data_IF_386394678448
#
_entry.id   IF_386394678448
#
_cell.length_a   1.000
_cell.length_b   1.000
_cell.length_c   1.000
_cell.angle_alpha   90.00
_cell.angle_beta   90.00
_cell.angle_gamma   90.00
#
_symmetry.space_group_name_H-M   'P 1'
#
loop_
_entity.id
_entity.type
_entity.pdbx_description
1 polymer ?
#
# COMPACT_ATOMS: atom_id res chain seq x y z
N UNK A 1 31.76 17.49 -23.06
CA UNK A 1 29.69 17.80 -22.29
C UNK A 1 29.23 18.30 -23.74
N UNK A 2 29.49 18.83 -24.64
CA UNK A 2 28.37 19.18 -25.89
C UNK A 2 28.20 17.93 -26.62
N UNK A 3 29.36 17.73 -27.04
CA UNK A 3 29.11 15.83 -27.94
C UNK A 3 27.70 14.85 -26.91
N UNK A 4 27.96 14.91 -25.56
CA UNK A 4 26.71 13.82 -24.97
C UNK A 4 25.75 14.52 -24.80
N UNK A 5 25.55 15.92 -24.64
CA UNK A 5 24.48 16.62 -24.57
C UNK A 5 23.39 16.30 -26.09
N UNK A 6 24.26 16.31 -27.35
CA UNK A 6 24.08 15.99 -28.25
C UNK A 6 23.24 14.48 -28.63
N UNK A 7 23.89 13.32 -27.88
CA UNK A 7 23.14 12.46 -27.99
C UNK A 7 22.17 12.16 -26.95
N UNK A 8 21.91 12.61 -25.71
CA UNK A 8 21.25 12.38 -24.94
C UNK A 8 19.62 13.22 -25.30
N UNK A 9 19.99 14.56 -26.34
CA UNK A 9 18.49 15.24 -27.01
C UNK A 9 18.11 14.84 -28.09
N UNK A 10 18.76 13.19 -28.51
CA UNK A 10 19.00 13.16 -29.92
C UNK A 10 16.75 12.69 -29.33
N UNK A 11 16.15 13.14 -30.86
CA UNK A 11 14.96 12.26 -30.91
C UNK A 11 14.93 11.21 -31.14
N UNK A 12 15.85 10.48 -31.44
CA UNK A 12 15.73 8.45 -31.31
C UNK A 12 15.39 7.73 -30.20
N UNK A 13 16.02 8.41 -29.42
CA UNK A 13 16.29 8.17 -27.68
C UNK A 13 14.54 8.14 -27.04
N UNK A 14 14.20 9.13 -27.70
CA UNK A 14 12.47 9.42 -27.21
C UNK A 14 11.78 8.20 -28.29
N UNK A 15 11.77 7.65 -29.11
CA UNK A 15 11.22 7.14 -30.06
C UNK A 15 11.49 5.11 -29.83
N UNK A 16 12.59 5.20 -29.49
CA UNK A 16 13.02 4.19 -28.78
C UNK A 16 12.48 3.90 -27.38
N UNK A 17 12.21 4.45 -26.55
CA UNK A 17 11.83 4.61 -25.33
C UNK A 17 10.35 4.43 -25.13
N UNK A 18 9.62 5.39 -26.12
CA UNK A 18 8.06 5.03 -26.42
C UNK A 18 7.86 3.54 -26.69
N UNK A 19 8.36 3.07 -27.96
CA UNK A 19 8.41 1.86 -28.64
C UNK A 19 8.38 0.74 -27.34
N UNK A 20 9.81 0.97 -26.16
CA UNK A 20 9.69 -0.07 -25.01
C UNK A 20 8.60 0.13 -24.28
N UNK A 21 8.10 1.28 -24.10
CA UNK A 21 6.77 1.71 -22.96
C UNK A 21 5.85 0.90 -23.55
N UNK A 22 5.18 0.55 -25.25
CA UNK A 22 4.53 0.18 -25.76
C UNK A 22 4.71 -1.35 -25.35
N UNK A 23 5.68 -2.07 -25.34
CA UNK A 23 6.12 -2.96 -25.30
C UNK A 23 5.89 -3.65 -23.83
N UNK A 24 6.66 -2.61 -22.76
CA UNK A 24 5.80 -2.96 -21.09
C UNK A 24 4.27 -2.87 -20.84
N UNK A 25 3.30 -2.10 -21.87
CA UNK A 25 2.42 -2.14 -21.58
C UNK A 25 1.56 -3.58 -21.99
N UNK A 26 2.10 -3.83 -23.43
CA UNK A 26 1.78 -5.09 -23.55
C UNK A 26 2.11 -6.19 -23.13
N UNK A 27 3.11 -6.57 -22.42
CA UNK A 27 3.59 -7.93 -21.67
C UNK A 27 2.87 -7.51 -20.09
N UNK A 28 3.07 -6.31 -19.42
CA UNK A 28 2.54 -6.19 -18.32
C UNK A 28 0.91 -6.38 -18.51
N UNK A 29 0.15 -6.07 -19.18
CA UNK A 29 -1.10 -6.65 -19.83
C UNK A 29 -1.31 -8.09 -19.79
N UNK A 30 -0.68 -8.77 -20.40
CA UNK A 30 -0.78 -10.39 -20.59
C UNK A 30 -0.83 -10.67 -19.07
N UNK A 31 0.82 -10.24 -18.79
CA UNK A 31 1.04 -11.05 -17.16
C UNK A 31 -0.20 -10.92 -15.96
N UNK A 32 -1.24 -9.23 -16.30
CA UNK A 32 -2.26 -9.66 -15.42
C UNK A 32 -3.02 -10.56 -15.21
N UNK A 33 -2.77 -11.34 -16.34
CA UNK A 33 -4.21 -12.91 -16.36
C UNK A 33 -3.56 -13.78 -15.25
N UNK A 34 -2.18 -13.62 -14.99
CA UNK A 34 -1.41 -14.92 -14.56
C UNK A 34 -1.04 -14.36 -12.90
N UNK A 35 -0.48 -13.10 -12.94
CA UNK A 35 -0.35 -12.52 -11.66
C UNK A 35 -1.11 -11.13 -11.27
N UNK A 36 -2.20 -10.99 -11.63
CA UNK A 36 -2.92 -9.90 -11.13
C UNK A 36 -2.58 -8.39 -11.42
N UNK A 37 -3.18 -7.81 -11.52
CA UNK A 37 -3.15 -5.75 -11.78
C UNK A 37 -2.15 -5.39 -11.11
N UNK A 38 -1.81 -5.78 -9.52
CA UNK A 38 -1.17 -4.65 -8.81
C UNK A 38 0.16 -6.05 -9.03
N UNK A 39 -0.08 -6.51 -9.01
CA UNK A 39 2.03 -7.55 -9.14
C UNK A 39 2.32 -7.26 -10.59
N UNK A 40 1.12 -7.07 -11.64
CA UNK A 40 2.12 -6.67 -13.14
C UNK A 40 2.79 -5.55 -12.76
N UNK A 41 1.39 -4.51 -12.53
CA UNK A 41 1.93 -3.16 -12.15
C UNK A 41 4.09 -2.90 -11.71
N UNK A 42 3.65 -3.90 -10.29
CA UNK A 42 4.96 -3.34 -9.83
C UNK A 42 5.86 -4.01 -10.53
N UNK A 43 5.66 -5.31 -10.94
CA UNK A 43 6.91 -5.77 -12.12
C UNK A 43 7.13 -5.20 -12.78
N UNK A 44 6.47 -4.55 -14.35
CA UNK A 44 6.84 -4.08 -15.34
C UNK A 44 6.98 -2.67 -15.34
N UNK A 45 5.54 -2.07 -14.54
CA UNK A 45 5.96 -0.39 -14.59
C UNK A 45 6.89 0.33 -13.38
N UNK A 46 6.40 0.13 -12.08
CA UNK A 46 7.49 0.58 -10.64
C UNK A 46 8.66 -0.23 -10.46
N UNK A 47 9.33 -0.71 -11.31
CA UNK A 47 10.33 -1.53 -11.04
C UNK A 47 11.57 -0.55 -12.20
N UNK A 48 12.77 -0.69 -11.72
CA UNK A 48 13.69 0.02 -12.25
C UNK A 48 14.27 -1.25 -13.19
N UNK A 49 14.12 -2.31 -13.20
CA UNK A 49 14.61 -3.68 -13.59
C UNK A 49 13.52 -4.93 -13.45
N UNK A 50 13.44 -5.50 -14.31
CA UNK A 50 12.65 -7.20 -14.22
C UNK A 50 13.30 -8.31 -14.91
N UNK A 51 13.30 -9.64 -14.33
CA UNK A 51 14.10 -10.54 -15.07
C UNK A 51 12.88 -11.06 -16.30
N UNK A 52 13.00 -10.95 -17.43
CA UNK A 52 12.11 -11.53 -18.42
C UNK A 52 12.72 -13.29 -18.36
N UNK A 53 11.62 -14.17 -18.66
CA UNK A 53 11.81 -15.11 -18.37
C UNK A 53 12.39 -15.98 -17.49
N UNK A 54 12.54 -15.16 -16.14
CA UNK A 54 13.65 -15.48 -15.02
C UNK A 54 15.17 -15.03 -15.16
N UNK A 55 15.83 -15.00 -16.00
CA UNK A 55 17.21 -14.71 -16.34
C UNK A 55 17.71 -13.39 -17.00
N UNK A 56 16.90 -12.64 -18.14
CA UNK A 56 16.79 -11.64 -18.56
C UNK A 56 17.24 -10.69 -18.07
N UNK A 57 17.90 -9.32 -17.24
CA UNK A 57 17.46 -8.36 -16.59
C UNK A 57 17.30 -7.35 -17.94
N UNK A 58 15.94 -6.87 -17.66
CA UNK A 58 15.36 -5.62 -18.70
C UNK A 58 14.59 -4.51 -18.46
N UNK A 59 14.95 -3.30 -18.53
CA UNK A 59 14.63 -1.99 -18.41
C UNK A 59 13.14 -1.85 -17.46
N UNK A 60 12.84 -1.54 -16.86
CA UNK A 60 11.57 -1.28 -16.33
C UNK A 60 11.04 -0.12 -16.45
N UNK A 61 9.35 0.33 -16.24
CA UNK A 61 9.39 1.75 -16.02
C UNK A 61 9.20 2.78 -15.68
N UNK A 62 10.13 2.65 -14.82
CA UNK A 62 11.07 3.39 -13.67
C UNK A 62 12.08 4.31 -14.40
N UNK A 63 13.16 3.17 -15.08
CA UNK A 63 14.41 3.68 -15.94
C UNK A 63 13.78 4.18 -17.32
N UNK A 64 13.03 3.90 -17.86
CA UNK A 64 12.27 3.94 -19.06
C UNK A 64 11.61 5.10 -19.04
N UNK A 65 11.15 5.79 -17.80
CA UNK A 65 10.60 7.25 -18.02
C UNK A 65 11.61 8.22 -16.98
N UNK A 66 12.51 7.69 -16.62
CA UNK A 66 13.43 8.52 -15.92
C UNK A 66 14.22 9.15 -17.01
N UNK A 67 14.73 8.26 -18.75
CA UNK A 67 15.31 8.22 -20.01
C UNK A 67 14.44 9.22 -20.46
N UNK A 68 13.16 8.88 -20.62
CA UNK A 68 12.62 10.11 -21.28
C UNK A 68 12.40 11.22 -20.99
N UNK A 69 12.29 11.50 -19.83
CA UNK A 69 12.43 12.94 -18.95
C UNK A 69 13.80 13.65 -18.95
N UNK A 70 15.07 12.89 -19.10
CA UNK A 70 16.11 13.50 -19.19
C UNK A 70 16.30 13.77 -20.19
N UNK A 71 15.95 13.31 -21.24
CA UNK A 71 15.69 13.30 -23.04
C UNK A 71 15.09 14.48 -23.65
N UNK A 72 13.43 14.79 -23.07
CA UNK A 72 12.79 15.95 -23.11
C UNK A 72 13.42 16.85 -22.43
N UNK A 73 14.11 16.81 -20.91
CA UNK A 73 14.40 18.14 -20.71
C UNK A 73 16.18 18.41 -21.28
N UNK A 74 16.92 17.69 -22.02
CA UNK A 74 18.01 17.57 -22.56
C UNK A 74 17.66 18.62 -23.65
N UNK A 75 16.32 18.14 -24.37
CA UNK A 75 15.65 18.84 -25.69
C UNK A 75 15.27 20.31 -25.45
N UNK A 76 14.79 20.57 -24.33
CA UNK A 76 14.87 22.06 -24.18
C UNK A 76 15.73 23.00 -23.98
N UNK A 77 17.01 22.80 -23.26
CA UNK A 77 18.15 23.07 -23.18
C UNK A 77 18.87 23.40 -24.97
N UNK A 78 18.55 22.89 -25.55
CA UNK A 78 18.94 23.22 -26.83
C UNK A 78 18.58 24.48 -27.47
N UNK A 79 19.53 25.16 -27.67
CA UNK A 79 19.41 26.63 -28.14
C UNK A 79 18.81 26.84 -29.53
N UNK A 80 18.38 25.51 -30.25
CA UNK A 80 17.64 25.66 -31.67
C UNK A 80 16.46 25.24 -31.38
N UNK A 81 15.50 25.06 -30.07
CA UNK A 81 14.19 25.16 -29.88
C UNK A 81 13.78 26.47 -29.93
N UNK A 82 14.46 27.20 -29.06
CA UNK A 82 14.16 28.36 -28.69
C UNK A 82 14.37 29.69 -30.22
N UNK A 83 13.12 29.52 -30.65
CA UNK A 83 13.15 30.00 -31.89
C UNK A 83 11.12 30.24 -32.06
N UNK A 84 11.49 32.06 -32.23
CA UNK A 84 9.79 32.61 -32.41
C UNK A 84 8.67 30.87 -32.96
N UNK A 85 9.44 30.79 -34.45
CA UNK A 85 8.65 29.62 -35.38
C UNK A 85 8.87 28.08 -34.55
N UNK A 86 9.32 27.98 -33.03
CA UNK A 86 8.78 27.20 -32.67
C UNK A 86 8.40 26.92 -31.60
N UNK A 87 7.68 27.71 -31.34
CA UNK A 87 6.83 27.96 -29.60
C UNK A 87 6.04 27.17 -29.63
N UNK A 88 5.03 26.21 -30.52
CA UNK A 88 4.26 25.36 -30.64
C UNK A 88 5.23 23.95 -29.95
N UNK A 89 6.63 23.52 -30.55
CA UNK A 89 7.31 22.30 -30.03
C UNK A 89 7.90 22.76 -28.40
N UNK A 90 8.00 23.89 -28.01
CA UNK A 90 8.50 24.78 -27.04
C UNK A 90 7.41 24.19 -25.82
N UNK A 91 5.90 24.36 -26.31
CA UNK A 91 4.69 23.97 -25.28
C UNK A 91 4.61 22.89 -25.41
N UNK A 92 4.76 21.91 -26.32
CA UNK A 92 4.67 20.05 -26.41
C UNK A 92 5.48 19.65 -25.49
N UNK A 93 6.87 19.93 -25.48
CA UNK A 93 8.52 19.93 -24.78
C UNK A 93 7.82 20.26 -23.01
N UNK A 94 7.14 21.60 -23.15
CA UNK A 94 6.92 21.63 -21.48
C UNK A 94 6.01 20.98 -20.64
N UNK A 95 5.27 20.90 -21.92
CA UNK A 95 3.63 19.82 -21.13
C UNK A 95 3.92 18.46 -21.00
N UNK A 96 4.95 17.88 -22.11
CA UNK A 96 5.58 16.43 -21.86
C UNK A 96 5.97 16.64 -20.51
N UNK A 97 7.06 17.60 -20.07
CA UNK A 97 7.99 17.15 -18.99
C UNK A 97 7.46 17.44 -17.69
N UNK A 98 6.06 18.29 -17.68
CA UNK A 98 5.20 18.26 -16.43
C UNK A 98 4.54 17.09 -16.55
N UNK A 99 3.96 16.75 -17.13
CA UNK A 99 3.48 15.19 -17.14
C UNK A 99 4.21 14.11 -16.79
N UNK A 100 5.28 14.41 -17.17
CA UNK A 100 6.56 13.16 -16.50
C UNK A 100 6.82 13.40 -15.29
N UNK A 101 7.25 14.57 -14.73
CA UNK A 101 7.40 14.82 -13.33
C UNK A 101 6.25 15.40 -12.59
N UNK A 102 4.87 15.38 -13.24
CA UNK A 102 4.34 15.28 -12.17
C UNK A 102 3.96 13.70 -11.88
N UNK A 103 3.67 13.17 -12.82
CA UNK A 103 3.96 11.62 -12.71
C UNK A 103 4.74 10.78 -11.60
N UNK A 104 6.00 11.43 -11.83
CA UNK A 104 6.67 10.83 -10.75
C UNK A 104 6.88 11.42 -9.39
N UNK A 105 6.13 12.44 -9.22
CA UNK A 105 5.74 12.81 -8.09
C UNK A 105 4.33 12.10 -7.63
N UNK A 106 3.57 12.02 -8.47
CA UNK A 106 2.55 11.38 -7.72
C UNK A 106 2.65 9.72 -7.59
N UNK A 107 3.74 8.70 -8.48
CA UNK A 107 4.32 7.86 -8.23
C UNK A 107 4.55 7.52 -6.93
N UNK A 108 5.71 8.58 -6.11
CA UNK A 108 6.58 8.42 -5.03
C UNK A 108 5.72 8.79 -4.01
N UNK A 109 4.59 9.79 -3.94
CA UNK A 109 3.84 10.81 -2.83
C UNK A 109 2.68 10.61 -2.59
N UNK A 110 1.90 9.71 -3.51
CA UNK A 110 0.67 9.24 -3.00
C UNK A 110 0.35 8.62 -2.39
N UNK A 111 -0.70 8.34 -2.12
CA UNK A 111 -0.86 7.20 -0.83
C UNK A 111 -2.66 6.72 -1.10
N UNK A 112 -2.99 6.05 -1.54
CA UNK A 112 -4.71 5.66 -1.94
C UNK A 112 -4.92 5.06 -1.13
N UNK A 113 -6.23 4.69 -0.39
CA UNK A 113 -6.84 3.81 0.31
C UNK A 113 -8.09 4.02 0.14
N UNK A 114 -9.11 3.20 1.18
CA UNK A 114 -10.46 3.50 1.08
C UNK A 114 -10.77 3.50 2.63
N UNK A 115 -11.82 4.43 2.80
CA UNK A 115 -12.79 4.46 4.08
C UNK A 115 -13.79 3.75 3.78
N UNK A 116 -13.98 2.89 4.62
CA UNK A 116 -15.61 1.55 4.87
C UNK A 116 -16.40 2.20 6.29
N UNK A 117 -17.32 2.96 5.77
CA UNK A 117 -18.25 2.92 6.83
C UNK A 117 -19.34 2.45 6.67
N UNK A 118 -20.00 1.75 7.49
CA UNK A 118 -21.29 1.50 7.85
C UNK A 118 -22.45 2.56 7.88
N UNK A 119 -23.92 1.97 7.57
CA UNK A 119 -24.80 3.09 8.39
C UNK A 119 -24.61 2.99 9.78
N UNK A 120 -24.98 4.47 10.06
CA UNK A 120 -24.69 4.76 11.83
C UNK A 120 -23.43 5.18 12.30
N UNK A 121 -22.36 4.66 11.76
CA UNK A 121 -20.70 4.70 12.12
C UNK A 121 -20.19 5.71 11.85
N UNK A 122 -19.14 6.33 12.02
CA UNK A 122 -18.61 7.16 11.86
C UNK A 122 -16.71 6.72 11.78
N UNK A 123 -16.07 7.20 10.88
CA UNK A 123 -14.72 6.99 10.93
C UNK A 123 -13.89 8.49 10.50
N UNK A 124 -12.84 8.42 10.93
CA UNK A 124 -11.79 9.68 10.52
C UNK A 124 -10.45 9.12 10.42
N UNK A 125 -10.94 8.01 9.36
CA UNK A 125 -9.35 7.13 8.88
C UNK A 125 -9.36 7.03 7.21
N UNK A 126 -8.69 6.46 6.51
CA UNK A 126 -8.32 6.01 4.89
C UNK A 126 -7.59 4.73 5.93
N UNK A 127 -7.59 3.20 5.32
CA UNK A 127 -7.20 2.47 5.35
C UNK A 127 -6.41 2.13 4.18
N UNK A 128 -5.23 1.87 3.72
CA UNK A 128 -4.48 1.93 2.62
C UNK A 128 -4.71 0.47 1.75
N UNK A 129 -4.45 0.54 0.72
CA UNK A 129 -4.48 -1.00 -0.42
C UNK A 129 -3.62 -1.84 0.13
N UNK A 130 -2.55 -1.48 0.49
CA UNK A 130 -1.73 -2.07 0.30
C UNK A 130 -0.51 -2.36 1.55
N UNK A 131 -0.08 -1.22 2.18
CA UNK A 131 0.75 -1.16 2.96
C UNK A 131 -0.24 -1.80 4.12
N UNK A 132 0.83 -2.59 5.06
CA UNK A 132 0.50 -2.95 6.54
C UNK A 132 1.23 -2.56 7.66
N UNK A 133 0.44 -2.64 8.40
CA UNK A 133 1.27 -2.22 9.99
C UNK A 133 1.37 -3.12 11.26
N UNK A 134 1.50 -2.82 12.33
CA UNK A 134 1.46 -3.67 13.37
C UNK A 134 1.29 -2.62 13.99
N UNK A 135 -0.07 -2.66 15.01
CA UNK A 135 -0.58 -1.99 15.98
C UNK A 135 -0.27 -2.69 17.35
N UNK A 136 0.29 -2.02 18.30
CA UNK A 136 0.06 -2.69 19.40
C UNK A 136 -0.59 -0.87 20.26
N UNK A 137 -1.88 -1.92 20.81
CA UNK A 137 -3.23 -0.56 21.38
C UNK A 137 -2.97 -1.10 22.83
N UNK A 138 -2.27 0.22 23.64
CA UNK A 138 -2.96 0.27 24.94
C UNK A 138 -4.46 0.43 25.62
N UNK A 139 -4.68 -0.24 26.14
CA UNK A 139 -6.70 -0.46 26.94
C UNK A 139 -6.01 -0.14 28.25
N UNK A 140 -5.14 0.57 28.98
CA UNK A 140 -5.17 0.74 30.48
C UNK A 140 -5.78 1.63 30.51
N UNK A 141 -5.75 2.93 29.69
CA UNK A 141 -6.23 4.32 29.68
C UNK A 141 -7.89 4.57 29.65
N UNK A 142 -8.41 4.82 30.72
CA UNK A 142 -9.76 5.13 31.28
C UNK A 142 -10.16 5.52 29.50
N UNK A 143 -10.04 6.91 29.11
CA UNK A 143 -10.87 7.24 27.65
C UNK A 143 -9.80 7.73 27.11
N UNK A 144 -9.10 7.03 26.44
CA UNK A 144 -8.04 7.19 25.17
C UNK A 144 -7.45 5.70 24.92
N UNK A 145 -7.01 5.59 23.79
CA UNK A 145 -6.37 4.39 23.07
C UNK A 145 -5.12 4.98 22.38
N UNK A 146 -4.15 4.13 23.42
CA UNK A 146 -2.74 4.84 22.94
C UNK A 146 -2.16 3.85 21.80
N UNK A 147 -1.73 3.93 20.39
CA UNK A 147 -1.29 3.22 19.36
C UNK A 147 0.69 3.59 19.36
N UNK A 148 0.84 1.85 19.34
CA UNK A 148 2.19 2.12 18.86
C UNK A 148 2.11 1.35 18.09
N UNK A 149 2.72 1.84 16.72
CA UNK A 149 2.60 1.29 15.08
C UNK A 149 4.35 1.23 14.73
N UNK A 150 3.70 -0.40 14.49
CA UNK A 150 5.18 -0.37 13.77
C UNK A 150 5.04 -0.66 11.96
N UNK A 151 5.43 0.10 11.05
CA UNK A 151 5.35 0.11 9.74
C UNK A 151 5.82 -1.16 8.86
N UNK A 152 5.42 -1.07 7.87
CA UNK A 152 6.03 -2.02 6.80
C UNK A 152 7.24 -2.19 6.56
N UNK A 153 7.86 -1.65 6.73
CA UNK A 153 9.76 -1.70 6.60
C UNK A 153 10.13 -2.15 8.02
N UNK A 154 9.55 -2.23 8.94
CA UNK A 154 10.15 -3.02 10.11
C UNK A 154 9.33 -4.44 10.35
N UNK A 155 8.99 -4.90 9.38
CA UNK A 155 7.92 -5.95 9.58
C UNK A 155 8.44 -7.20 8.38
N UNK A 156 10.01 -6.85 8.02
CA UNK A 156 10.39 -7.48 7.21
C UNK A 156 10.91 -8.48 7.49
N UNK A 157 11.02 -10.25 7.23
CA UNK A 157 11.43 -11.26 7.63
C UNK A 157 12.76 -11.29 8.35
N UNK A 158 13.18 -11.73 9.46
CA UNK A 158 14.19 -11.49 10.47
C UNK A 158 14.67 -10.17 10.69
N UNK A 159 13.88 -9.13 11.02
CA UNK A 159 14.17 -7.47 11.15
C UNK A 159 13.77 -7.96 13.10
N UNK A 160 14.59 -7.29 13.73
CA UNK A 160 14.35 -7.04 15.44
C UNK A 160 14.22 -6.16 16.04
N UNK A 161 12.98 -5.46 16.37
CA UNK A 161 12.89 -4.26 16.76
C UNK A 161 12.73 -4.22 18.04
N UNK A 162 13.54 -3.27 18.41
CA UNK A 162 13.81 -2.83 20.25
C UNK A 162 12.98 -1.62 20.14
N UNK A 163 11.86 -2.10 21.37
CA UNK A 163 11.07 -0.59 21.69
C UNK A 163 11.29 -0.58 23.34
N UNK A 164 12.35 0.04 23.58
CA UNK A 164 12.92 0.99 24.65
C UNK A 164 12.00 1.09 25.71
N UNK A 165 10.71 1.76 25.57
CA UNK A 165 9.45 2.46 26.30
C UNK A 165 8.90 1.27 26.98
N UNK A 166 8.80 0.28 26.47
CA UNK A 166 8.23 -1.17 26.73
C UNK A 166 9.08 -1.72 27.38
N UNK A 167 10.40 -1.78 26.62
CA UNK A 167 11.60 -2.64 27.48
C UNK A 167 11.45 -4.23 26.64
N UNK A 168 10.41 -4.52 25.60
CA UNK A 168 10.16 -5.39 24.90
C UNK A 168 11.13 -5.24 23.17
N UNK A 169 11.65 -6.61 23.06
CA UNK A 169 12.32 -6.68 21.72
C UNK A 169 10.98 -7.52 21.01
N UNK A 170 10.96 -7.66 19.29
CA UNK A 170 10.11 -7.74 18.56
C UNK A 170 10.87 -8.65 17.46
N UNK A 171 11.03 -10.28 17.64
CA UNK A 171 11.65 -10.44 16.48
C UNK A 171 10.74 -10.83 15.21
N UNK A 172 10.81 -10.53 14.03
CA UNK A 172 9.46 -11.09 12.79
C UNK A 172 10.29 -12.30 12.10
N UNK A 173 9.38 -13.41 12.22
CA UNK A 173 10.05 -14.32 12.29
C UNK A 173 9.61 -14.73 10.53
N UNK A 174 8.36 -14.51 10.58
CA UNK A 174 7.40 -14.61 9.12
C UNK A 174 6.33 -14.06 8.75
N UNK A 175 6.56 -13.52 7.38
CA UNK A 175 5.25 -12.35 6.81
C UNK A 175 4.39 -12.91 5.69
N UNK A 176 3.42 -13.74 5.86
CA UNK A 176 2.98 -14.64 4.27
C UNK A 176 1.87 -13.76 4.18
N UNK A 177 2.26 -13.56 2.48
CA UNK A 177 1.06 -12.73 1.68
C UNK A 177 -0.13 -13.04 1.93
N UNK A 178 -0.81 -14.16 2.20
CA UNK A 178 -1.93 -14.97 1.97
C UNK A 178 -2.16 -15.90 2.99
N UNK A 179 -2.83 -15.92 3.53
CA UNK A 179 -3.00 -17.37 5.08
C UNK A 179 -4.03 -17.72 5.03
N UNK A 180 -4.28 -19.26 5.18
CA UNK A 180 -5.25 -19.84 5.77
C UNK A 180 -5.14 -19.86 6.99
N UNK A 181 -6.46 -20.38 8.26
CA UNK A 181 -6.51 -20.97 9.69
C UNK A 181 -6.73 -22.45 9.32
N UNK A 182 -6.09 -23.16 10.50
CA UNK A 182 -6.23 -24.71 11.09
C UNK A 182 -6.94 -24.64 12.32
N UNK A 183 -7.51 -25.43 12.89
CA UNK A 183 -7.53 -25.61 14.34
C UNK A 183 -6.37 -26.58 14.68
N UNK A 184 -5.83 -26.57 15.41
CA UNK A 184 -4.53 -27.05 15.67
C UNK A 184 -5.16 -28.69 16.10
N UNK A 185 -4.08 -29.62 15.61
CA UNK A 185 -4.24 -31.47 15.95
C UNK A 185 -3.72 -31.46 17.32
N UNK A 186 -2.81 -31.60 17.67
CA UNK A 186 -1.96 -31.37 18.71
C UNK A 186 -1.97 -30.14 19.67
N UNK A 187 -1.34 -30.24 20.87
CA UNK A 187 -1.36 -29.18 22.06
C UNK A 187 -0.35 -28.38 21.63
N UNK A 188 -0.20 -27.02 21.65
CA UNK A 188 0.93 -26.27 21.16
C UNK A 188 2.32 -26.21 22.23
N UNK A 189 3.66 -26.53 21.65
CA UNK A 189 4.57 -26.10 22.41
C UNK A 189 4.29 -24.87 23.46
N UNK A 190 4.88 -24.66 24.54
CA UNK A 190 4.77 -23.53 25.42
C UNK A 190 5.20 -22.07 25.02
N UNK A 191 6.09 -22.26 23.94
CA UNK A 191 6.48 -21.20 23.15
C UNK A 191 5.46 -20.75 22.73
N UNK A 192 4.71 -20.99 21.60
CA UNK A 192 3.47 -20.43 21.28
C UNK A 192 2.48 -19.95 22.17
N UNK A 193 1.85 -18.77 21.75
CA UNK A 193 0.94 -17.59 22.89
C UNK A 193 -0.23 -17.63 22.12
N UNK A 194 -1.13 -17.15 22.49
CA UNK A 194 -2.34 -16.48 21.77
C UNK A 194 -3.25 -17.38 21.29
N UNK A 195 -3.10 -16.67 20.06
CA UNK A 195 -3.75 -17.48 19.21
C UNK A 195 -3.66 -18.86 18.24
N UNK A 196 -2.23 -18.44 18.38
CA UNK A 196 -0.86 -19.98 18.41
C UNK A 196 -1.40 -20.99 19.08
N UNK A 197 -2.15 -21.18 20.01
CA UNK A 197 -1.99 -21.81 20.88
C UNK A 197 -2.82 -23.08 20.52
N UNK A 198 -4.29 -22.47 19.57
CA UNK A 198 -5.09 -23.16 19.21
C UNK A 198 -5.79 -23.59 17.72
N UNK A 199 -4.53 -22.37 17.16
CA UNK A 199 -5.03 -22.25 15.56
C UNK A 199 -3.15 -22.47 14.87
N UNK A 200 -3.37 -22.66 13.80
CA UNK A 200 -2.06 -22.64 12.87
C UNK A 200 -2.23 -22.16 12.08
N UNK A 201 -1.32 -20.97 11.16
CA UNK A 201 -1.48 -19.92 10.36
C UNK A 201 -0.30 -20.76 8.98
N UNK A 202 -1.34 -20.74 8.08
CA UNK A 202 -0.57 -21.93 6.72
C UNK A 202 -0.71 -21.15 5.75
N UNK A 203 0.59 -20.96 4.88
CA UNK A 203 0.66 -20.07 3.35
C UNK A 203 -0.03 -20.76 2.81
N UNK A 204 -1.30 -20.10 1.78
CA UNK A 204 -1.62 -20.17 0.82
C UNK A 204 -1.14 -19.29 -0.03
N UNK A 205 -1.37 -20.15 -1.83
CA UNK A 205 -1.26 -18.82 -2.43
C UNK A 205 -1.70 -17.66 -3.31
N UNK A 206 -1.10 -16.72 -2.86
CA UNK A 206 -1.71 -15.23 -3.11
C UNK A 206 -2.49 -15.59 -4.23
N UNK A 207 -3.97 -14.62 -4.16
CA UNK A 207 -5.10 -14.61 -4.93
C UNK A 207 -4.42 -13.30 -5.70
N UNK A 208 -4.76 -13.23 -7.49
CA UNK A 208 -4.61 -12.24 -7.91
C UNK A 208 -5.32 -10.73 -8.17
N UNK A 209 -6.47 -10.96 -7.31
CA UNK A 209 -6.50 -9.74 -6.71
C UNK A 209 -6.15 -9.27 -5.06
N UNK A 210 -5.12 -8.48 -5.30
CA UNK A 210 -4.31 -8.19 -4.11
C UNK A 210 -5.06 -7.68 -2.57
N UNK A 211 -6.32 -7.11 -2.61
CA UNK A 211 -7.41 -6.90 -1.66
C UNK A 211 -8.12 -7.89 -1.36
N UNK A 212 -7.79 -9.19 -2.07
CA UNK A 212 -8.67 -10.48 -1.56
C UNK A 212 -7.84 -11.47 -0.59
N UNK A 213 -6.46 -10.84 -0.57
CA UNK A 213 -5.32 -11.53 0.23
C UNK A 213 -5.17 -11.49 2.07
N UNK A 214 -5.12 -12.32 2.21
CA UNK A 214 -5.17 -12.09 3.86
C UNK A 214 -3.85 -12.07 4.47
N UNK A 215 -3.22 -10.89 4.46
CA UNK A 215 -1.80 -10.92 4.89
C UNK A 215 -1.65 -11.49 6.82
N UNK A 216 -0.51 -12.30 7.08
CA UNK A 216 -0.45 -12.53 8.21
C UNK A 216 0.97 -12.52 8.76
N UNK A 217 1.28 -12.41 9.97
CA UNK A 217 2.83 -11.89 10.56
C UNK A 217 2.65 -13.05 11.93
N UNK A 218 3.66 -13.36 11.75
CA UNK A 218 4.37 -14.09 13.02
C UNK A 218 5.73 -13.80 13.29
N UNK A 219 5.55 -13.45 14.77
CA UNK A 219 6.65 -12.52 15.61
C UNK A 219 6.69 -12.81 16.61
N UNK A 220 7.81 -12.81 17.15
CA UNK A 220 8.35 -13.16 18.79
C UNK A 220 8.52 -12.02 19.89
N UNK A 221 8.12 -11.96 20.86
CA UNK A 221 7.92 -11.01 22.23
C UNK A 221 8.58 -11.52 23.02
N UNK A 222 9.75 -10.68 23.29
CA UNK A 222 10.78 -11.25 24.45
C UNK A 222 10.60 -9.59 25.29
N UNK A 223 10.86 -9.78 26.56
CA UNK A 223 11.11 -8.77 27.33
C UNK A 223 10.34 -8.34 28.48
N UNK A 224 9.07 -9.37 28.31
CA UNK A 224 8.13 -8.97 29.08
C UNK A 224 8.58 -10.13 30.76
N UNK A 225 7.95 -11.15 30.58
CA UNK A 225 7.86 -12.43 31.54
C UNK A 225 7.37 -13.50 30.95
N UNK A 226 8.09 -14.49 31.91
CA UNK A 226 7.77 -16.01 30.98
C UNK A 226 6.41 -16.11 30.72
N UNK A 227 5.25 -15.75 31.46
CA UNK A 227 4.36 -16.11 30.40
C UNK A 227 3.48 -15.39 29.39
N UNK A 228 4.00 -14.49 29.36
CA UNK A 228 4.10 -13.54 27.94
C UNK A 228 4.88 -13.45 26.38
N UNK A 229 6.37 -13.63 27.20
CA UNK A 229 7.30 -14.32 26.19
C UNK A 229 6.96 -15.51 25.13
N UNK A 230 6.81 -14.95 24.19
CA UNK A 230 6.74 -16.73 23.35
C UNK A 230 6.29 -15.52 21.67
N UNK A 231 6.08 -16.51 21.05
CA UNK A 231 5.62 -16.66 19.54
C UNK A 231 4.21 -16.10 19.22
N UNK A 232 4.01 -15.00 18.81
CA UNK A 232 2.61 -14.56 18.62
C UNK A 232 2.39 -14.89 16.72
N UNK A 233 1.14 -14.54 16.50
CA UNK A 233 0.84 -14.23 15.27
C UNK A 233 -0.21 -13.40 14.81
N UNK A 234 -0.75 -12.64 13.88
CA UNK A 234 -1.64 -11.47 13.91
C UNK A 234 -1.81 -12.00 12.31
N UNK A 235 -3.17 -11.65 11.53
CA UNK A 235 -3.43 -11.53 10.78
C UNK A 235 -4.32 -10.92 9.88
N UNK A 236 -4.97 -10.03 8.50
CA UNK A 236 -5.51 -9.39 8.49
C UNK A 236 -7.40 -9.81 8.54
N UNK A 237 -7.90 -9.38 9.75
CA UNK A 237 -9.37 -9.39 10.18
C UNK A 237 -9.49 -10.36 10.75
N UNK A 238 -8.58 -10.62 11.56
CA UNK A 238 -8.47 -11.79 12.57
C UNK A 238 -9.45 -10.45 13.88
N UNK A 239 -10.60 -11.54 14.21
CA UNK A 239 -11.58 -10.84 14.93
C UNK A 239 -11.19 -10.95 16.34
N UNK A 240 -10.69 -11.97 16.95
CA UNK A 240 -10.09 -11.19 18.61
C UNK A 240 -8.25 -11.22 18.33
N UNK A 241 -8.15 -10.15 18.87
CA UNK A 241 -7.06 -9.53 18.75
C UNK A 241 -6.23 -10.25 19.96
N UNK A 242 -4.58 -11.05 19.63
CA UNK A 242 -4.09 -11.65 20.84
C UNK A 242 -4.15 -10.23 22.09
N UNK A 243 -4.09 -10.34 23.05
CA UNK A 243 -4.15 -9.61 24.25
C UNK A 243 -2.92 -10.10 25.69
N UNK A 244 -1.74 -9.17 25.73
CA UNK A 244 -0.88 -9.27 26.46
C UNK A 244 -0.86 -8.03 27.61
N UNK A 245 -0.33 -8.20 28.57
CA UNK A 245 0.20 -7.49 29.66
C UNK A 245 1.97 -7.02 29.84
N UNK A 246 1.99 -6.05 29.76
CA UNK A 246 3.55 -5.09 29.26
C UNK A 246 3.37 -4.48 30.92
N UNK A 247 4.40 -4.22 31.84
CA UNK A 247 4.77 -3.61 32.92
C UNK A 247 3.44 -3.43 33.71
N UNK A 248 2.48 -4.09 33.71
CA UNK A 248 1.12 -3.88 34.45
C UNK A 248 0.16 -3.11 33.23
N UNK A 249 0.30 -3.16 31.99
CA UNK A 249 -0.67 -2.60 31.47
C UNK A 249 -0.99 -3.74 30.23
N UNK A 250 -2.21 -3.19 29.87
CA UNK A 250 -2.83 -4.74 29.02
C UNK A 250 -2.75 -3.56 27.56
N UNK A 251 -2.28 -4.38 26.85
CA UNK A 251 -2.15 -4.38 25.60
C UNK A 251 -2.58 -5.23 24.24
N UNK A 252 -3.31 -4.80 23.14
CA UNK A 252 -3.67 -6.34 22.48
C UNK A 252 -2.74 -5.69 21.06
N UNK A 253 -2.82 -6.44 19.98
CA UNK A 253 -2.13 -6.43 18.96
C UNK A 253 -2.69 -7.00 17.30
N UNK A 254 -2.50 -5.92 16.64
CA UNK A 254 -3.26 -5.51 15.54
C UNK A 254 -2.46 -5.92 14.12
N UNK A 255 -2.71 -6.89 13.70
CA UNK A 255 -1.34 -6.86 11.96
C UNK A 255 -2.76 -6.46 11.69
N UNK A 256 -2.74 -5.24 10.47
CA UNK A 256 -3.68 -4.31 9.68
C UNK A 256 -3.20 -3.55 8.67
N UNK A 257 -4.73 -3.17 8.10
CA UNK A 257 -3.80 -2.06 7.12
C UNK A 257 -3.25 -0.74 7.18
N UNK A 258 -2.52 -0.12 6.81
CA UNK A 258 -1.76 1.57 7.22
C UNK A 258 -3.14 2.58 7.17
N UNK A 259 -3.27 2.95 8.28
CA UNK A 259 -3.92 3.81 8.46
C UNK A 259 -3.63 5.63 8.56
N UNK A 260 -3.91 6.19 7.48
CA UNK A 260 -3.89 7.51 7.60
C UNK A 260 -4.97 8.15 8.25
N UNK A 261 -5.13 8.86 9.38
CA UNK A 261 -5.79 10.23 9.94
C UNK A 261 -6.02 11.01 9.63
N UNK A 262 -7.34 11.71 9.23
CA UNK A 262 -7.59 12.78 8.72
C UNK A 262 -7.97 13.90 9.66
N UNK A 263 -7.99 14.70 9.69
CA UNK A 263 -8.29 15.98 10.54
C UNK A 263 -9.89 16.01 10.63
N UNK A 264 -10.82 15.32 9.92
CA UNK A 264 -12.15 15.01 10.11
C UNK A 264 -12.15 13.70 10.33
N UNK A 265 -13.86 13.70 10.76
CA UNK A 265 -14.43 12.36 10.29
C UNK A 265 -15.66 12.29 9.33
N UNK A 266 -16.35 11.35 9.10
CA UNK A 266 -17.44 11.14 8.16
C UNK A 266 -18.43 9.78 8.82
N UNK A 267 -20.11 10.96 9.18
CA UNK A 267 -20.62 9.58 9.79
C UNK A 267 -21.46 9.41 8.51
N UNK A 268 -21.88 8.42 8.22
CA UNK A 268 -22.89 7.43 7.11
C UNK A 268 -23.62 7.90 7.79
N UNK A 269 -24.94 8.44 7.59
CA UNK A 269 -26.40 8.56 7.48
C UNK A 269 -27.12 7.24 6.90
N UNK A 270 -27.22 7.17 5.68
CA UNK A 270 -27.78 6.38 5.01
C UNK A 270 -27.59 6.34 3.50
N UNK A 271 -27.44 4.92 3.13
CA UNK A 271 -27.04 4.46 2.21
C UNK A 271 -27.95 3.94 0.81
N UNK A 272 -28.21 4.79 -0.46
CA UNK A 272 -29.17 4.49 -1.05
C UNK A 272 -28.70 3.99 -2.46
N UNK A 273 -28.86 2.49 -2.64
CA UNK A 273 -28.68 2.35 -4.00
C UNK A 273 -30.39 2.16 -4.99
N UNK A 274 -30.42 2.83 -6.33
CA UNK A 274 -31.28 2.96 -7.12
C UNK A 274 -30.97 1.87 -7.94
N UNK A 275 -31.53 0.99 -8.62
CA UNK A 275 -31.62 0.37 -9.42
C UNK A 275 -32.23 0.91 -10.96
N UNK A 276 -32.19 0.58 -12.51
CA UNK A 276 -32.59 0.53 -13.50
C UNK A 276 -33.87 -0.25 -13.52
N UNK A 277 -35.15 -0.08 -14.12
CA UNK A 277 -36.12 -0.57 -14.07
C UNK A 277 -36.16 -1.78 -14.54
N UNK A 278 -36.76 -2.98 -13.93
CA UNK A 278 -37.07 -4.51 -14.30
C UNK A 278 -35.58 -5.16 -14.81
N UNK A 279 -34.55 -4.15 -14.03
CA UNK A 279 -33.07 -5.12 -14.12
C UNK A 279 -32.21 -5.17 -12.29
N UNK A 280 -31.02 -5.64 -12.52
CA UNK A 280 -30.38 -6.36 -11.43
C UNK A 280 -29.18 -4.79 -11.42
N UNK A 281 -29.09 -4.28 -12.24
CA UNK A 281 -28.33 -2.86 -12.80
C UNK A 281 -28.31 -1.72 -11.68
N UNK A 282 -27.13 -1.15 -11.60
CA UNK A 282 -27.27 -0.43 -10.45
C UNK A 282 -27.60 1.02 -11.25
N UNK A 283 -28.63 2.34 -11.04
CA UNK A 283 -28.59 3.27 -11.92
C UNK A 283 -27.73 4.60 -10.95
N UNK A 284 -28.25 4.79 -10.17
CA UNK A 284 -27.38 5.42 -8.97
C UNK A 284 -26.86 5.09 -8.00
N UNK A 285 -25.75 5.68 -7.21
CA UNK A 285 -25.78 5.28 -5.55
C UNK A 285 -25.62 6.54 -5.11
N UNK A 286 -26.05 6.62 -3.67
CA UNK A 286 -26.00 8.02 -3.42
C UNK A 286 -26.08 7.48 -1.45
N UNK A 287 -25.21 8.72 -0.62
CA UNK A 287 -25.10 8.31 0.47
C UNK A 287 -24.77 9.96 1.09
N UNK A 288 -25.81 9.87 2.30
CA UNK A 288 -26.10 10.81 3.19
C UNK A 288 -25.44 10.97 4.27
N UNK A 289 -24.22 12.00 4.36
CA UNK A 289 -23.37 11.97 5.49
C UNK A 289 -23.28 13.10 6.53
N UNK A 290 -22.61 13.24 8.00
CA UNK A 290 -22.29 14.09 8.48
C UNK A 290 -20.36 14.30 8.10
N UNK A 291 -20.40 15.58 8.18
CA UNK A 291 -19.20 15.86 8.03
C UNK A 291 -18.69 16.53 9.29
N UNK A 292 -17.38 15.87 10.51
CA UNK A 292 -16.99 16.54 11.12
C UNK A 292 -15.49 16.82 11.32
N UNK A 293 -15.29 18.51 11.08
CA UNK A 293 -14.27 18.60 10.91
C UNK A 293 -13.49 19.38 12.17
N UNK A 294 -12.38 19.76 12.64
CA UNK A 294 -11.72 20.66 13.79
C UNK A 294 -12.24 21.42 14.11
N UNK A 295 -13.36 22.54 12.95
CA UNK A 295 -14.00 23.83 13.39
C UNK A 295 -15.23 24.25 12.05
N UNK A 296 -16.16 22.63 12.24
CA UNK A 296 -17.11 23.20 10.96
C UNK A 296 -17.85 21.84 10.88
N UNK A 297 -19.11 21.86 11.61
CA UNK A 297 -20.35 21.12 10.70
C UNK A 297 -20.89 21.96 9.79
N UNK A 298 -20.76 21.00 8.80
CA UNK A 298 -20.90 21.00 7.26
C UNK A 298 -21.55 19.92 7.23
N UNK A 299 -23.11 19.90 6.38
CA UNK A 299 -23.68 18.53 5.89
C UNK A 299 -23.76 19.08 4.30
N UNK A 300 -23.09 18.14 3.69
CA UNK A 300 -22.80 17.69 2.77
C UNK A 300 -23.50 16.64 1.77
N UNK A 301 -24.77 17.10 1.08
CA UNK A 301 -25.43 15.82 0.33
C UNK A 301 -24.73 15.91 -0.77
N UNK A 302 -24.20 14.42 -1.73
CA UNK A 302 -23.55 14.53 -2.80
C UNK A 302 -24.63 13.20 -2.99
N UNK A 303 -25.20 13.82 -4.44
CA UNK A 303 -25.93 12.57 -5.68
C UNK A 303 -25.21 12.59 -6.76
#
# INVERSE_FOLDING_TARGET
MKQLMKVISSPKIFSYTVVWLIVLVFFGTIAQKDIGLYASQMKYFSSYYFLFAGFLPLPGGRVTILLMTINLASSLFSKKLWKMKKVGIIIVHIGGLLLLIGGGITAKFSSEGNMVIKEGESSGHVDDYHDMELAFVNTSLLDSLEYTIFEAPLLEVGNKIEYDRLGIKIDIIDHIKNVRIESRISPADSIYKGFLNDFVIIPKAPDKENTQNRPGLIFKIEGTDKDTDGIYSSFLGQRVPDTFEINGELFFVEFRRKRTYLPFSIELLDFKKVMHPATNVAKTFSSEINFFGVNCLNIITWS
#
